data_IF_676513343729
#
_entry.id   IF_676513343729
#
_cell.length_a   1.000
_cell.length_b   1.000
_cell.length_c   1.000
_cell.angle_alpha   90.00
_cell.angle_beta   90.00
_cell.angle_gamma   90.00
#
_symmetry.space_group_name_H-M   'P 1'
#
loop_
_entity.id
_entity.type
_entity.pdbx_description
1 polymer ?
#
# COMPACT_ATOMS: atom_id res chain seq x y z
N UNK A 1 -4.39 -6.93 0.65
CA UNK A 1 -4.17 -7.25 1.82
C UNK A 1 -4.55 -7.50 2.98
N UNK A 2 -6.26 -6.90 2.69
CA UNK A 2 -6.68 -6.78 3.77
C UNK A 2 -7.64 -8.36 4.71
N UNK A 3 -7.25 -8.86 3.81
CA UNK A 3 -7.65 -10.38 3.99
C UNK A 3 -6.85 -11.18 5.55
N UNK A 4 -6.00 -10.29 6.04
CA UNK A 4 -5.48 -10.48 6.99
C UNK A 4 -6.32 -10.13 8.40
N UNK A 5 -7.28 -9.35 8.26
CA UNK A 5 -8.08 -8.37 8.95
C UNK A 5 -9.17 -8.80 8.85
N UNK A 6 -9.66 -8.97 7.61
CA UNK A 6 -11.20 -9.44 6.64
C UNK A 6 -11.21 -10.69 5.68
N UNK A 7 -10.88 -11.57 6.75
CA UNK A 7 -10.95 -13.05 6.34
C UNK A 7 -12.08 -13.44 5.73
N UNK A 8 -11.99 -14.57 4.83
CA UNK A 8 -13.67 -14.87 3.42
C UNK A 8 -14.15 -14.81 4.18
N UNK A 9 -15.32 -14.27 4.21
CA UNK A 9 -16.71 -14.15 4.95
C UNK A 9 -16.80 -12.90 6.00
N UNK A 10 -15.78 -11.81 6.05
CA UNK A 10 -15.91 -11.01 6.85
C UNK A 10 -16.77 -10.25 5.93
N UNK A 11 -17.07 -8.89 6.34
CA UNK A 11 -17.99 -8.27 6.18
C UNK A 11 -17.56 -6.64 5.93
N UNK A 12 -17.02 -6.39 4.55
CA UNK A 12 -16.19 -5.19 4.22
C UNK A 12 -17.65 -3.72 4.12
N UNK A 13 -18.65 -3.91 4.26
CA UNK A 13 -19.95 -3.05 4.52
C UNK A 13 -20.06 -2.71 5.93
N UNK A 14 -19.91 -3.72 6.83
CA UNK A 14 -19.52 -3.65 7.91
C UNK A 14 -18.47 -2.55 8.33
N UNK A 15 -17.67 -2.81 7.87
CA UNK A 15 -16.23 -2.26 8.37
C UNK A 15 -16.13 -0.92 7.78
N UNK A 16 -16.73 -0.57 6.51
CA UNK A 16 -16.98 0.22 6.29
C UNK A 16 -18.09 1.24 7.37
N UNK A 17 -19.07 0.77 8.03
CA UNK A 17 -19.87 1.00 8.56
C UNK A 17 -19.25 1.52 9.82
N UNK A 18 -18.38 0.56 10.23
CA UNK A 18 -17.96 0.93 11.76
C UNK A 18 -16.92 2.32 11.34
N UNK A 19 -15.90 2.61 10.73
CA UNK A 19 -15.14 3.31 10.45
C UNK A 19 -16.33 4.94 10.23
N UNK A 20 -17.75 4.71 9.57
CA UNK A 20 -18.39 5.71 9.29
C UNK A 20 -19.24 6.45 10.48
N UNK A 21 -19.25 5.35 11.31
CA UNK A 21 -19.86 5.60 13.11
C UNK A 21 -21.48 5.00 12.67
N UNK A 22 -21.65 4.54 11.18
CA UNK A 22 -23.14 4.11 11.37
C UNK A 22 -23.52 3.22 10.30
N UNK A 23 -24.54 1.81 10.24
CA UNK A 23 -24.41 0.85 9.49
C UNK A 23 -24.49 1.53 7.53
N UNK A 24 -24.57 0.97 6.89
CA UNK A 24 -23.94 0.74 5.85
C UNK A 24 -25.69 0.65 4.93
N UNK A 25 -26.13 1.23 4.31
CA UNK A 25 -27.37 1.36 3.83
C UNK A 25 -28.27 0.35 2.59
N UNK A 26 -28.64 -1.02 2.67
CA UNK A 26 -28.69 -1.84 1.52
C UNK A 26 -29.93 -1.58 0.97
N UNK A 27 -30.09 -2.08 -0.22
CA UNK A 27 -31.04 -1.80 -0.34
C UNK A 27 -31.11 -3.52 -1.86
N UNK A 28 -32.74 -4.07 -2.19
CA UNK A 28 -32.89 -5.26 -2.96
C UNK A 28 -32.63 -4.67 -4.25
N UNK A 29 -32.10 -5.32 -4.91
CA UNK A 29 -31.67 -5.09 -6.27
C UNK A 29 -33.27 -5.20 -7.20
N UNK A 30 -33.44 -5.07 -8.28
CA UNK A 30 -34.25 -4.73 -8.75
C UNK A 30 -35.02 -6.15 -10.07
N UNK A 31 -33.60 -6.88 -10.49
CA UNK A 31 -33.75 -7.72 -11.68
C UNK A 31 -33.14 -9.15 -11.30
N UNK A 32 -31.86 -8.93 -10.01
CA UNK A 32 -31.67 -10.03 -9.37
C UNK A 32 -31.84 -10.57 -7.84
N UNK A 33 -31.31 -11.46 -7.44
CA UNK A 33 -31.17 -11.57 -5.78
C UNK A 33 -30.62 -11.72 -5.42
N UNK A 34 -29.79 -10.23 -5.23
CA UNK A 34 -29.19 -9.74 -4.35
C UNK A 34 -29.09 -8.36 -3.68
N UNK A 35 -28.27 -7.64 -3.00
CA UNK A 35 -28.37 -6.05 -1.79
C UNK A 35 -27.31 -5.59 -3.26
N UNK A 36 -27.38 -4.14 -2.94
CA UNK A 36 -26.82 -3.22 -3.77
C UNK A 36 -26.72 -1.91 -2.75
N UNK A 37 -25.41 -1.24 -2.36
CA UNK A 37 -25.12 -0.13 -1.52
C UNK A 37 -26.66 1.09 -1.86
N UNK A 38 -27.45 1.20 -0.92
CA UNK A 38 -28.99 2.32 -1.57
C UNK A 38 -28.48 3.39 -1.61
N UNK A 39 -26.96 3.83 -1.38
CA UNK A 39 -26.95 5.21 -1.29
C UNK A 39 -26.06 5.25 -2.53
N UNK A 40 -25.58 4.35 -3.59
CA UNK A 40 -24.97 4.23 -4.91
C UNK A 40 -25.52 5.44 -5.79
N UNK A 41 -24.92 5.75 -6.70
CA UNK A 41 -24.73 7.00 -8.07
C UNK A 41 -25.79 6.03 -8.85
N UNK A 42 -24.59 4.79 -8.84
CA UNK A 42 -25.26 3.48 -10.01
C UNK A 42 -24.96 2.47 -9.41
N UNK A 43 -25.42 1.40 -9.77
CA UNK A 43 -25.87 -0.07 -9.75
C UNK A 43 -26.25 -0.82 -10.80
N UNK A 44 -24.91 -1.18 -11.73
CA UNK A 44 -24.90 -2.15 -12.47
C UNK A 44 -25.35 -3.95 -11.72
N UNK A 45 -26.74 -4.31 -12.55
CA UNK A 45 -27.26 -5.56 -12.19
C UNK A 45 -26.97 -6.56 -13.12
N UNK A 46 -26.74 -7.57 -12.59
CA UNK A 46 -26.57 -8.91 -13.37
C UNK A 46 -25.92 -10.03 -12.90
N UNK A 47 -25.48 -11.21 -13.89
CA UNK A 47 -25.01 -12.67 -13.93
C UNK A 47 -24.01 -12.59 -14.35
N UNK A 48 -22.74 -13.11 -13.33
CA UNK A 48 -21.54 -13.54 -14.05
C UNK A 48 -21.63 -14.77 -14.75
N UNK A 49 -21.16 -15.31 -15.95
CA UNK A 49 -21.47 -15.96 -16.50
C UNK A 49 -19.80 -16.97 -16.48
N UNK A 50 -19.80 -17.60 -15.75
CA UNK A 50 -18.04 -18.41 -15.42
C UNK A 50 -17.58 -18.94 -16.66
N UNK A 51 -18.70 -19.54 -17.62
CA UNK A 51 -17.79 -20.45 -18.92
C UNK A 51 -17.51 -19.32 -20.01
N UNK A 52 -18.62 -18.38 -20.27
CA UNK A 52 -18.43 -17.31 -21.39
C UNK A 52 -17.45 -16.37 -20.75
N UNK A 53 -15.82 -16.84 -21.36
CA UNK A 53 -14.85 -16.13 -21.06
C UNK A 53 -14.36 -15.87 -22.74
N UNK A 54 -14.04 -14.16 -22.23
CA UNK A 54 -14.11 -13.65 -23.50
C UNK A 54 -12.49 -12.88 -23.26
N UNK A 55 -11.62 -12.37 -24.35
CA UNK A 55 -10.21 -11.40 -24.26
C UNK A 55 -10.98 -9.75 -23.92
N UNK A 56 -10.16 -9.54 -23.15
CA UNK A 56 -10.48 -7.77 -22.76
C UNK A 56 -10.05 -6.69 -23.89
N UNK A 57 -9.30 -7.48 -24.74
CA UNK A 57 -9.32 -6.55 -25.93
C UNK A 57 -9.30 -7.45 -27.31
N UNK A 58 -9.43 -6.41 -28.40
CA UNK A 58 -9.59 -7.44 -29.61
C UNK A 58 -8.56 -7.80 -30.36
N UNK A 59 -7.62 -6.92 -29.94
CA UNK A 59 -6.03 -7.85 -30.47
C UNK A 59 -5.47 -8.92 -30.03
N UNK A 60 -6.09 -9.00 -28.42
CA UNK A 60 -5.80 -10.01 -27.65
C UNK A 60 -7.12 -11.11 -28.80
N UNK A 61 -8.19 -11.00 -28.82
CA UNK A 61 -9.43 -11.87 -29.50
C UNK A 61 -8.54 -12.49 -30.63
N UNK A 62 -7.87 -11.74 -31.42
CA UNK A 62 -7.17 -11.60 -32.86
C UNK A 62 -6.30 -12.69 -32.99
N UNK A 63 -5.80 -12.99 -32.15
CA UNK A 63 -4.55 -13.43 -31.61
C UNK A 63 -4.61 -14.77 -30.99
N UNK A 64 -5.41 -14.86 -30.47
CA UNK A 64 -5.68 -15.87 -29.29
C UNK A 64 -4.94 -16.04 -28.43
N UNK A 65 -3.79 -15.38 -27.44
CA UNK A 65 -2.96 -14.85 -26.80
C UNK A 65 -3.08 -14.15 -25.66
N UNK A 66 -3.13 -14.67 -24.25
CA UNK A 66 -3.36 -14.06 -23.00
C UNK A 66 -1.99 -13.25 -22.59
N UNK A 67 -1.93 -12.57 -21.97
CA UNK A 67 -0.51 -11.96 -20.62
C UNK A 67 0.45 -11.23 -22.52
N UNK A 68 0.32 -10.78 -23.02
CA UNK A 68 0.38 -10.00 -24.67
C UNK A 68 0.40 -9.12 -24.61
N UNK A 69 -0.86 -8.71 -25.28
CA UNK A 69 -1.43 -7.25 -25.62
C UNK A 69 -1.43 -6.33 -24.12
N UNK A 70 -1.39 -4.90 -24.91
CA UNK A 70 -1.96 -3.94 -23.85
C UNK A 70 -3.05 -3.96 -23.28
N UNK A 71 -3.78 -3.51 -22.09
CA UNK A 71 -5.44 -3.20 -21.56
C UNK A 71 -5.33 -2.02 -20.95
N UNK A 72 -5.15 -1.93 -19.85
CA UNK A 72 -5.07 -0.42 -18.96
C UNK A 72 -3.64 -0.36 -18.54
N UNK A 73 -3.80 0.58 -17.79
CA UNK A 73 -2.45 1.70 -16.81
C UNK A 73 -2.55 0.29 -15.71
N UNK A 74 -1.61 0.25 -14.87
CA UNK A 74 -1.59 -0.89 -13.52
C UNK A 74 -0.62 -0.02 -12.93
N UNK A 75 -0.65 -0.44 -11.12
CA UNK A 75 -0.17 0.13 -9.99
C UNK A 75 1.22 0.29 -9.76
N UNK A 76 1.86 -1.07 -10.65
CA UNK A 76 3.02 -1.42 -10.65
C UNK A 76 4.20 0.19 -11.66
N UNK A 77 3.10 0.52 -12.31
CA UNK A 77 3.48 1.94 -13.25
C UNK A 77 3.45 1.60 -14.27
N UNK A 78 3.28 0.07 -14.81
CA UNK A 78 3.69 -0.25 -16.08
C UNK A 78 1.76 -0.34 -17.34
N UNK A 79 2.04 -0.37 -18.60
CA UNK A 79 0.48 -0.97 -18.72
C UNK A 79 0.37 -2.40 -18.24
N UNK A 80 -1.08 -3.14 -17.93
CA UNK A 80 -1.35 -4.21 -17.70
C UNK A 80 -1.60 -4.74 -19.15
N UNK A 81 -1.60 -6.06 -18.86
CA UNK A 81 -2.22 -7.37 -20.15
C UNK A 81 -3.17 -7.78 -20.08
N UNK A 82 -4.13 -7.88 -21.52
CA UNK A 82 -5.15 -8.01 -21.80
C UNK A 82 -4.99 -10.12 -21.65
N UNK A 83 -6.49 -10.51 -20.46
CA UNK A 83 -6.60 -11.62 -20.36
C UNK A 83 -7.86 -12.08 -20.84
N UNK A 84 -8.49 -13.35 -20.76
CA UNK A 84 -9.41 -14.28 -21.06
C UNK A 84 -10.25 -13.89 -19.49
N UNK A 85 -11.14 -13.46 -19.05
CA UNK A 85 -11.82 -12.80 -17.98
C UNK A 85 -13.32 -13.61 -18.57
N UNK A 86 -14.31 -13.77 -17.49
CA UNK A 86 -15.60 -13.99 -17.08
C UNK A 86 -16.45 -13.05 -17.79
N UNK A 87 -17.80 -13.01 -18.48
CA UNK A 87 -18.47 -12.16 -18.93
C UNK A 87 -19.59 -11.74 -17.88
N UNK A 88 -19.28 -10.66 -17.40
CA UNK A 88 -20.95 -9.98 -16.83
C UNK A 88 -21.98 -9.89 -17.65
N UNK A 89 -23.30 -9.87 -17.38
CA UNK A 89 -24.51 -10.29 -18.39
C UNK A 89 -25.20 -8.96 -17.67
N UNK A 90 -25.40 -8.20 -17.93
CA UNK A 90 -25.96 -6.81 -17.07
C UNK A 90 -27.85 -6.84 -17.78
N UNK A 91 -28.26 -6.81 -16.58
CA UNK A 91 -29.39 -6.64 -16.96
C UNK A 91 -30.72 -5.92 -16.56
N UNK A 92 -29.66 -4.84 -15.49
CA UNK A 92 -30.51 -3.52 -15.24
C UNK A 92 -29.08 -2.46 -14.41
N UNK A 93 -29.23 -1.65 -15.14
CA UNK A 93 -28.73 -0.20 -14.20
C UNK A 93 -29.98 0.65 -13.74
N UNK A 94 -29.46 0.82 -12.26
CA UNK A 94 -30.23 1.25 -11.51
C UNK A 94 -29.18 2.62 -10.61
N UNK A 95 -30.05 3.66 -11.27
CA UNK A 95 -29.56 5.00 -10.91
C UNK A 95 -29.91 5.99 -10.18
N UNK A 96 -29.30 7.21 -9.43
CA UNK A 96 -30.36 8.19 -9.46
C UNK A 96 -31.02 9.39 -10.25
N UNK A 97 -31.76 10.20 -9.66
CA UNK A 97 -32.21 11.27 -10.51
C UNK A 97 -30.78 12.14 -11.24
N UNK A 98 -31.04 12.23 -12.75
CA UNK A 98 -29.61 12.86 -13.06
C UNK A 98 -29.62 14.54 -12.39
N UNK A 99 -30.67 15.01 -11.93
CA UNK A 99 -30.48 16.33 -11.15
C UNK A 99 -29.80 15.93 -9.91
N UNK A 100 -29.58 15.16 -9.44
CA UNK A 100 -29.28 14.38 -8.30
C UNK A 100 -27.57 13.92 -7.91
N UNK A 101 -27.46 13.67 -9.46
CA UNK A 101 -26.39 12.88 -9.68
C UNK A 101 -24.74 13.32 -10.17
N UNK A 102 -23.74 13.27 -9.03
CA UNK A 102 -22.54 13.79 -8.98
C UNK A 102 -21.79 13.58 -10.69
N UNK A 103 -21.03 13.85 -10.94
CA UNK A 103 -19.87 13.43 -12.33
C UNK A 103 -18.99 12.55 -11.71
N UNK A 104 -19.02 11.10 -12.19
CA UNK A 104 -18.00 10.15 -12.19
C UNK A 104 -17.30 10.39 -12.48
N UNK A 105 -16.14 10.34 -11.39
CA UNK A 105 -14.49 10.76 -11.51
C UNK A 105 -13.94 9.28 -11.41
N UNK A 106 -13.72 8.85 -12.73
CA UNK A 106 -12.44 7.85 -12.72
C UNK A 106 -11.24 7.88 -12.00
N UNK A 107 -10.86 6.94 -11.01
CA UNK A 107 -9.54 7.48 -10.67
C UNK A 107 -8.26 6.79 -11.68
N UNK A 108 -7.14 7.71 -12.24
CA UNK A 108 -6.26 7.67 -12.29
C UNK A 108 -5.49 6.95 -11.67
N UNK A 109 -4.87 5.84 -12.38
CA UNK A 109 -3.79 4.78 -11.84
C UNK A 109 -1.94 5.78 -11.23
N UNK A 110 -1.67 6.06 -10.24
CA UNK A 110 -0.32 6.53 -9.72
C UNK A 110 -1.31 7.94 -9.31
N UNK A 111 -2.56 8.38 -9.09
CA UNK A 111 -2.94 9.95 -8.99
C UNK A 111 -3.05 9.39 -7.37
N UNK A 112 -3.14 10.37 -6.60
CA UNK A 112 -3.33 10.65 -4.80
C UNK A 112 -4.31 9.90 -4.60
N UNK A 113 -5.54 10.26 -4.87
CA UNK A 113 -6.82 9.54 -4.65
C UNK A 113 -6.78 7.96 -4.72
N UNK A 114 -6.17 7.34 -5.58
CA UNK A 114 -6.01 5.59 -6.27
C UNK A 114 -4.77 5.10 -4.93
N UNK A 115 -3.75 6.32 -4.82
CA UNK A 115 -2.87 5.71 -3.96
C UNK A 115 -3.47 5.59 -2.23
N UNK A 116 -4.01 6.46 -1.83
CA UNK A 116 -4.88 7.02 -0.55
C UNK A 116 -6.13 5.53 -0.13
N UNK A 117 -6.90 5.49 -1.41
CA UNK A 117 -7.55 4.37 -0.80
C UNK A 117 -6.77 2.72 -1.16
N UNK A 118 -5.57 2.88 -1.71
CA UNK A 118 -5.07 1.61 -1.44
C UNK A 118 -4.30 1.44 -0.65
N UNK A 119 -3.55 2.72 -0.16
CA UNK A 119 -2.31 2.20 1.17
C UNK A 119 -3.47 2.52 2.56
N UNK A 120 -4.29 3.13 2.70
CA UNK A 120 -4.69 3.76 3.91
C UNK A 120 -5.24 2.03 4.70
N UNK A 121 -5.82 1.36 3.93
CA UNK A 121 -6.58 0.14 4.93
C UNK A 121 -5.04 -1.31 5.06
N UNK A 122 -4.57 -1.41 3.81
CA UNK A 122 -3.25 -1.89 3.87
C UNK A 122 -2.43 -1.81 5.05
N UNK A 123 -1.86 -0.27 5.22
CA UNK A 123 -1.04 0.09 6.29
C UNK A 123 -1.91 -0.63 7.70
N UNK A 124 -2.94 -0.10 7.84
CA UNK A 124 -3.97 -0.86 9.02
C UNK A 124 -4.15 -2.09 9.15
N UNK A 125 -3.89 -3.04 7.83
CA UNK A 125 -3.78 -4.31 8.21
C UNK A 125 -2.08 -5.17 8.67
N UNK A 126 -1.28 -3.70 7.79
CA UNK A 126 -0.11 -4.42 8.53
C UNK A 126 0.34 -4.38 9.67
N UNK A 127 -0.11 -2.78 9.82
CA UNK A 127 0.04 -2.79 11.67
C UNK A 127 -0.89 -3.66 12.85
N UNK A 128 -1.60 -4.27 12.42
CA UNK A 128 -2.62 -4.91 13.01
C UNK A 128 -2.05 -6.51 13.02
N UNK A 129 -1.77 -6.97 11.87
CA UNK A 129 -0.47 -8.19 11.90
C UNK A 129 0.83 -8.18 12.57
N UNK A 130 1.20 -6.85 12.67
CA UNK A 130 2.21 -6.47 14.01
C UNK A 130 1.68 -6.59 15.12
N UNK A 131 1.05 -6.32 15.34
CA UNK A 131 0.62 -5.93 16.68
C UNK A 131 0.09 -6.97 17.55
N UNK A 132 -0.45 -7.94 16.58
CA UNK A 132 -1.21 -9.66 16.78
C UNK A 132 0.18 -10.31 17.33
N UNK A 133 1.55 -9.95 16.47
CA UNK A 133 2.89 -10.91 16.53
C UNK A 133 2.90 -10.30 17.61
N UNK A 134 3.70 -9.32 17.83
CA UNK A 134 4.23 -8.57 19.38
C UNK A 134 3.69 -7.10 19.71
N UNK A 135 2.47 -7.20 20.85
CA UNK A 135 1.79 -6.38 20.93
C UNK A 135 2.62 -5.05 21.35
N UNK A 136 2.20 -3.43 20.86
CA UNK A 136 3.01 -2.46 21.16
C UNK A 136 4.55 -2.14 21.10
N UNK A 137 4.78 -3.10 20.09
CA UNK A 137 6.09 -2.66 19.17
C UNK A 137 6.03 -2.28 18.17
N UNK A 138 4.79 -2.44 17.22
CA UNK A 138 4.82 -1.20 16.10
C UNK A 138 4.14 -0.34 16.54
N UNK A 139 4.68 0.99 15.97
CA UNK A 139 4.17 2.26 15.94
C UNK A 139 3.64 2.83 15.39
N UNK A 140 3.55 2.62 14.04
CA UNK A 140 2.68 2.92 12.90
C UNK A 140 3.73 2.12 11.41
N UNK A 141 2.28 2.56 10.85
CA UNK A 141 2.93 1.97 9.44
C UNK A 141 2.03 2.75 8.10
N UNK A 142 3.66 2.88 7.44
CA UNK A 142 3.25 3.88 5.75
C UNK A 142 3.45 3.23 4.62
N UNK A 143 2.86 3.38 3.41
CA UNK A 143 3.44 2.70 2.26
C UNK A 143 3.50 4.47 1.79
N UNK A 144 4.42 4.67 1.40
CA UNK A 144 4.85 6.25 0.73
C UNK A 144 4.35 6.19 -1.02
N UNK A 145 3.92 7.27 -1.01
CA UNK A 145 3.59 7.36 -2.95
C UNK A 145 4.90 6.84 -3.85
N UNK A 146 5.90 7.59 -3.48
CA UNK A 146 6.93 6.81 -4.55
C UNK A 146 7.12 5.79 -4.38
N UNK A 147 6.91 4.94 -3.19
CA UNK A 147 7.01 3.23 -3.55
C UNK A 147 6.23 2.24 -3.86
N UNK A 148 5.05 2.95 -4.69
CA UNK A 148 4.00 2.39 -5.68
C UNK A 148 3.07 1.05 -4.54
N UNK A 149 1.64 1.53 -4.48
CA UNK A 149 0.76 1.18 -3.86
C UNK A 149 1.18 -0.63 -2.79
N UNK A 150 1.54 -1.25 -3.58
CA UNK A 150 1.32 -2.68 -2.77
C UNK A 150 2.57 -3.44 -3.10
N UNK A 151 3.87 -2.84 -3.54
CA UNK A 151 5.26 -3.82 -3.71
C UNK A 151 5.86 -3.03 -2.14
N UNK A 152 5.57 -2.21 -1.52
CA UNK A 152 6.40 -1.89 0.04
C UNK A 152 5.45 -1.86 0.80
N UNK A 153 6.17 -1.86 2.23
CA UNK A 153 5.67 -1.10 3.46
C UNK A 153 6.27 -0.71 4.43
N UNK A 154 6.88 0.14 5.09
CA UNK A 154 7.72 0.75 6.24
C UNK A 154 7.27 0.61 7.66
N UNK A 155 7.51 -0.28 8.64
CA UNK A 155 7.12 -0.37 9.52
C UNK A 155 8.14 0.13 10.66
N UNK A 156 7.27 0.77 11.67
CA UNK A 156 7.84 2.11 12.26
C UNK A 156 7.78 1.20 13.80
N UNK A 157 8.71 0.92 14.47
CA UNK A 157 9.23 0.45 15.70
C UNK A 157 9.84 0.44 17.26
N UNK A 158 9.43 0.56 18.23
CA UNK A 158 10.24 1.02 19.07
C UNK A 158 10.15 -0.22 20.08
N UNK A 159 11.53 -0.51 20.19
CA UNK A 159 12.18 -1.87 20.81
C UNK A 159 12.14 -0.89 22.35
N UNK A 160 11.25 -1.83 23.23
CA UNK A 160 11.49 -1.97 24.48
C UNK A 160 12.53 -3.01 25.44
N UNK A 161 12.54 -4.23 24.81
CA UNK A 161 13.28 -5.30 25.74
C UNK A 161 14.28 -5.54 24.25
N UNK A 162 15.42 -6.94 24.77
CA UNK A 162 16.55 -6.67 23.62
C UNK A 162 15.72 -7.88 22.96
N UNK A 163 14.93 -8.52 23.53
CA UNK A 163 14.34 -9.62 22.69
C UNK A 163 13.18 -8.80 21.34
N UNK A 164 13.03 -7.88 21.47
CA UNK A 164 12.50 -6.77 20.49
C UNK A 164 12.99 -7.07 18.97
N UNK A 165 14.72 -7.02 19.22
CA UNK A 165 15.53 -7.29 18.10
C UNK A 165 15.10 -8.76 16.91
N UNK A 166 14.42 -9.81 17.61
CA UNK A 166 14.19 -10.74 17.00
C UNK A 166 13.16 -10.94 15.89
N UNK A 167 11.81 -9.80 16.75
CA UNK A 167 10.80 -10.09 16.35
C UNK A 167 11.03 -8.59 15.15
N UNK A 168 11.61 -8.07 14.62
CA UNK A 168 11.71 -7.78 13.44
C UNK A 168 11.75 -8.45 12.67
N UNK A 169 12.59 -9.52 12.60
CA UNK A 169 12.62 -10.94 11.31
C UNK A 169 11.21 -11.61 11.56
N UNK A 170 10.90 -11.64 12.07
CA UNK A 170 8.93 -12.33 12.55
C UNK A 170 7.97 -11.24 11.56
N UNK A 171 7.98 -9.67 12.01
CA UNK A 171 7.10 -9.07 11.42
C UNK A 171 7.23 -8.68 9.66
N UNK A 172 8.59 -8.94 9.64
CA UNK A 172 9.31 -8.81 8.27
C UNK A 172 9.07 -10.09 7.19
N UNK A 173 8.93 -11.19 8.00
CA UNK A 173 8.77 -12.50 7.08
C UNK A 173 7.25 -12.82 7.12
N UNK A 174 6.37 -12.04 8.00
CA UNK A 174 4.99 -12.23 8.28
C UNK A 174 3.94 -11.19 6.89
N UNK A 175 4.88 -10.12 6.85
CA UNK A 175 4.23 -9.04 5.88
C UNK A 175 4.55 -9.21 4.57
N UNK A 176 5.71 -10.21 4.53
CA UNK A 176 5.69 -10.45 2.97
C UNK A 176 4.99 -11.88 2.27
N UNK A 177 5.26 -12.92 3.65
CA UNK A 177 4.02 -14.17 3.37
C UNK A 177 2.64 -14.15 3.10
N UNK A 178 2.23 -12.97 3.93
CA UNK A 178 0.67 -12.88 3.92
C UNK A 178 0.46 -11.55 2.99
N UNK A 179 1.50 -10.76 2.66
CA UNK A 179 0.93 -9.57 1.27
C UNK A 179 1.15 -10.31 0.43
N UNK A 180 0.34 -10.76 -0.74
CA UNK A 180 0.66 -11.22 -1.98
C UNK A 180 1.37 -9.73 -3.07
N UNK A 181 2.73 -9.67 -3.52
CA UNK A 181 2.74 -8.94 -4.36
C UNK A 181 3.81 -8.02 -3.68
N UNK A 182 3.98 -8.17 -1.93
CA UNK A 182 4.97 -7.55 -1.43
C UNK A 182 6.61 -7.73 -1.66
N UNK A 183 6.86 -6.24 -2.28
CA UNK A 183 8.37 -6.88 -2.83
C UNK A 183 9.37 -5.83 -1.84
N UNK A 184 9.13 -5.01 -0.84
CA UNK A 184 10.23 -4.48 -0.18
C UNK A 184 9.17 -4.13 1.47
N UNK A 185 9.79 -4.77 2.55
CA UNK A 185 9.21 -4.59 3.69
C UNK A 185 10.69 -3.77 4.56
N UNK A 186 10.17 -2.67 4.98
CA UNK A 186 11.80 -1.84 5.90
C UNK A 186 11.04 -1.64 7.15
N UNK A 187 11.61 -2.17 8.01
CA UNK A 187 11.76 -1.66 9.90
C UNK A 187 12.88 -1.03 10.17
N UNK A 188 12.12 0.42 10.70
CA UNK A 188 13.01 1.95 11.42
C UNK A 188 12.28 2.07 12.73
N UNK A 189 13.49 2.60 13.29
CA UNK A 189 12.87 3.06 14.97
C UNK A 189 12.06 3.74 14.56
N UNK A 190 11.48 3.92 16.35
CA UNK A 190 10.56 5.55 16.51
C UNK A 190 10.85 6.79 16.44
N UNK A 191 12.20 7.10 16.43
CA UNK A 191 12.69 8.68 15.75
C UNK A 191 12.92 8.38 14.16
N UNK A 192 12.82 7.56 13.22
CA UNK A 192 12.32 8.16 11.73
C UNK A 192 11.38 8.39 11.41
N UNK A 193 11.24 9.31 11.09
CA UNK A 193 9.66 9.40 9.89
C UNK A 193 9.63 9.01 8.56
N UNK A 194 8.30 8.32 8.78
CA UNK A 194 8.51 7.44 8.36
C UNK A 194 7.35 8.14 6.75
N UNK A 195 7.03 9.14 7.39
CA UNK A 195 6.32 9.93 5.81
C UNK A 195 7.16 10.77 5.22
N UNK A 196 8.65 11.19 5.34
CA UNK A 196 10.26 11.53 5.17
C UNK A 196 10.34 10.49 4.22
N UNK A 197 10.86 10.08 2.58
CA UNK A 197 11.64 9.42 2.01
C UNK A 197 12.80 10.40 2.17
N UNK A 198 13.07 11.33 2.72
CA UNK A 198 14.44 11.55 2.99
C UNK A 198 15.34 10.93 4.17
N UNK A 199 14.53 10.85 5.44
CA UNK A 199 14.73 10.20 6.38
C UNK A 199 14.45 8.64 6.34
N UNK A 200 13.73 8.22 6.11
CA UNK A 200 14.31 6.51 5.86
C UNK A 200 15.50 6.17 4.75
N UNK A 201 15.86 7.05 3.82
CA UNK A 201 16.93 6.90 2.53
C UNK A 201 18.16 7.11 3.71
N UNK A 202 18.18 7.72 4.78
CA UNK A 202 19.20 8.04 5.53
C UNK A 202 19.19 7.08 7.20
N UNK A 203 18.05 6.28 7.65
CA UNK A 203 18.55 5.14 8.30
C UNK A 203 18.59 4.30 7.56
N UNK A 204 18.30 3.98 6.07
CA UNK A 204 18.89 2.61 5.30
C UNK A 204 20.11 2.92 5.30
N UNK A 205 20.60 4.22 5.21
CA UNK A 205 22.30 4.25 4.43
C UNK A 205 23.27 4.46 5.76
N UNK A 206 22.91 5.04 6.80
CA UNK A 206 23.53 4.54 7.97
C UNK A 206 23.40 3.79 9.32
N UNK A 207 22.29 2.55 9.30
CA UNK A 207 21.70 1.82 10.39
C UNK A 207 21.94 0.46 9.99
N UNK A 208 21.98 0.06 8.14
CA UNK A 208 21.88 -1.18 8.34
C UNK A 208 23.57 -1.99 7.77
N UNK A 209 23.66 -3.32 8.76
CA UNK A 209 24.65 -3.95 7.70
C UNK A 209 24.21 -4.84 6.70
N UNK A 210 24.29 -4.74 5.52
CA UNK A 210 24.01 -5.76 4.63
C UNK A 210 23.99 -6.80 4.60
N UNK A 211 25.09 -7.22 5.60
CA UNK A 211 25.41 -8.98 5.45
C UNK A 211 24.32 -9.65 6.51
N UNK A 212 23.87 -8.62 7.48
CA UNK A 212 23.22 -9.35 8.32
C UNK A 212 21.45 -8.91 8.66
N UNK A 213 21.19 -7.48 7.72
CA UNK A 213 19.92 -6.64 7.72
C UNK A 213 19.19 -6.90 6.80
N UNK A 214 19.54 -7.51 5.78
CA UNK A 214 18.95 -7.54 4.21
C UNK A 214 18.49 -8.97 4.95
N UNK A 215 17.04 -9.54 4.49
CA UNK A 215 16.17 -10.66 4.18
C UNK A 215 15.76 -10.88 3.08
N UNK A 216 15.73 -11.88 2.26
CA UNK A 216 15.19 -12.74 1.04
C UNK A 216 13.92 -13.22 1.21
N UNK A 217 12.66 -13.27 2.06
CA UNK A 217 12.06 -13.81 2.55
C UNK A 217 11.00 -14.67 1.25
N UNK A 218 10.72 -15.73 1.47
CA UNK A 218 9.28 -16.13 0.71
C UNK A 218 9.59 -16.57 -0.93
N UNK A 219 10.96 -16.64 -1.53
CA UNK A 219 11.42 -16.89 -2.87
C UNK A 219 10.37 -18.00 -3.50
N UNK A 220 9.86 -18.79 -4.63
CA UNK A 220 9.22 -19.35 -5.30
C UNK A 220 7.41 -19.11 -4.86
N UNK A 221 6.88 -18.52 -4.58
CA UNK A 221 5.57 -18.10 -4.33
C UNK A 221 4.73 -17.97 -5.32
N UNK A 222 3.39 -17.74 -5.12
CA UNK A 222 2.62 -17.10 -5.98
C UNK A 222 3.04 -16.13 -6.52
N UNK A 223 2.78 -15.40 -8.02
CA UNK A 223 3.42 -14.93 -8.50
C UNK A 223 2.15 -13.17 -8.78
N UNK A 224 2.49 -12.05 -9.35
CA UNK A 224 1.84 -10.91 -9.96
C UNK A 224 2.05 -10.97 -11.34
N UNK A 225 0.72 -11.41 -12.07
CA UNK A 225 0.74 -10.77 -13.41
C UNK A 225 0.71 -9.46 -13.73
N UNK A 226 0.82 -8.25 -12.50
CA UNK A 226 0.92 -6.51 -12.76
C UNK A 226 2.54 -6.19 -12.69
N UNK A 227 3.48 -7.18 -12.04
CA UNK A 227 5.15 -7.08 -11.58
C UNK A 227 5.25 -7.74 -13.30
N UNK A 228 6.29 -6.50 -13.97
CA UNK A 228 6.62 -7.20 -14.97
C UNK A 228 8.08 -8.65 -15.12
N UNK A 229 9.03 -8.16 -14.14
CA UNK A 229 10.00 -8.99 -13.22
C UNK A 229 9.08 -10.44 -13.35
N UNK A 230 8.65 -10.55 -12.56
CA UNK A 230 7.50 -11.80 -12.12
C UNK A 230 7.05 -12.58 -13.17
N UNK A 231 6.63 -12.02 -14.57
CA UNK A 231 6.16 -12.36 -15.23
C UNK A 231 7.50 -13.34 -16.07
N UNK A 232 8.77 -12.73 -16.43
CA UNK A 232 9.53 -13.13 -16.80
C UNK A 232 9.57 -14.55 -16.55
N UNK A 233 9.90 -14.95 -15.11
CA UNK A 233 9.59 -16.50 -14.26
C UNK A 233 8.78 -17.01 -14.84
N UNK A 234 7.76 -17.02 -16.33
CA UNK A 234 7.22 -17.73 -16.98
C UNK A 234 7.62 -18.45 -18.11
N UNK A 235 9.14 -17.74 -18.56
CA UNK A 235 9.98 -18.53 -18.88
C UNK A 235 9.06 -18.41 -20.91
N UNK A 236 8.87 -19.40 -21.62
CA UNK A 236 8.34 -18.85 -22.50
C UNK A 236 6.59 -19.29 -22.86
N UNK A 237 6.07 -19.79 -21.57
CA UNK A 237 4.90 -19.92 -21.30
C UNK A 237 4.18 -18.19 -21.49
N UNK A 238 2.92 -18.54 -21.55
CA UNK A 238 2.07 -17.67 -21.80
C UNK A 238 2.09 -16.59 -19.80
N UNK A 239 1.91 -15.39 -19.93
CA UNK A 239 2.53 -14.92 -18.39
C UNK A 239 1.13 -14.56 -17.82
N UNK A 240 0.43 -15.72 -17.31
CA UNK A 240 -0.76 -16.14 -16.29
C UNK A 240 -0.51 -16.49 -15.04
N UNK A 241 -1.37 -15.85 -13.99
CA UNK A 241 -0.91 -16.43 -12.86
C UNK A 241 -0.75 -17.85 -12.35
N UNK A 242 -1.00 -18.82 -13.02
CA UNK A 242 -0.69 -20.55 -13.12
C UNK A 242 1.01 -20.22 -13.41
N UNK A 243 1.98 -19.66 -14.47
CA UNK A 243 2.89 -19.93 -14.75
C UNK A 243 3.52 -19.03 -14.20
N UNK A 244 3.86 -18.26 -13.21
CA UNK A 244 4.19 -16.95 -12.84
C UNK A 244 4.47 -17.49 -11.53
N UNK A 245 5.96 -16.79 -11.26
CA UNK A 245 6.58 -16.91 -9.82
C UNK A 245 7.02 -16.07 -9.19
N UNK A 246 6.89 -15.41 -7.95
CA UNK A 246 6.95 -14.21 -7.19
C UNK A 246 8.69 -14.94 -6.63
N UNK A 247 9.46 -14.31 -7.13
CA UNK A 247 10.82 -14.11 -7.14
C UNK A 247 11.29 -13.64 -5.52
N UNK A 248 10.93 -13.62 -4.72
CA UNK A 248 11.40 -13.01 -3.68
C UNK A 248 11.02 -11.62 -3.47
N UNK A 249 10.96 -11.52 -2.33
CA UNK A 249 11.17 -9.74 -1.48
C UNK A 249 12.11 -9.40 -0.98
N UNK A 250 12.44 -8.05 -0.90
CA UNK A 250 13.50 -7.49 0.20
C UNK A 250 13.00 -7.43 1.72
N UNK A 251 13.86 -8.02 2.34
CA UNK A 251 13.51 -7.11 4.11
C UNK A 251 14.41 -6.53 4.46
N UNK A 252 14.36 -5.20 4.91
CA UNK A 252 15.64 -4.67 5.50
C UNK A 252 15.24 -4.24 6.80
N UNK A 253 15.91 -4.89 7.77
CA UNK A 253 15.86 -4.13 9.12
C UNK A 253 16.74 -2.48 8.86
N UNK A 254 16.73 -1.48 9.34
CA UNK A 254 17.07 -0.92 9.49
C UNK A 254 17.08 -0.01 10.97
N UNK A 255 16.90 -0.91 11.75
CA UNK A 255 16.80 -0.36 13.41
C UNK A 255 18.06 -0.49 13.97
N UNK A 256 18.29 0.71 15.23
CA UNK A 256 19.47 0.39 16.09
C UNK A 256 19.05 -0.87 16.51
N UNK A 257 20.31 -1.75 16.81
CA UNK A 257 20.82 -2.81 17.64
C UNK A 257 20.22 -2.61 19.09
N UNK A 258 19.38 -3.18 20.04
CA UNK A 258 18.71 -2.67 21.20
C UNK A 258 20.52 -2.87 22.37
N UNK A 259 20.10 -1.94 22.52
CA UNK A 259 21.38 -1.04 24.02
C UNK A 259 22.44 -0.68 23.21
N UNK A 260 22.18 -0.12 21.69
CA UNK A 260 23.21 0.90 21.34
C UNK A 260 22.82 1.97 21.17
N UNK A 261 21.72 2.27 21.41
CA UNK A 261 20.58 3.67 21.52
C UNK A 261 21.35 4.80 21.75
N UNK A 262 22.45 5.00 22.16
CA UNK A 262 22.59 6.22 22.93
C UNK A 262 23.82 6.29 21.45
N UNK A 263 24.67 5.50 21.07
CA UNK A 263 26.13 5.37 20.16
C UNK A 263 25.16 6.08 18.65
N UNK A 264 23.92 6.01 18.61
CA UNK A 264 22.98 6.33 17.38
C UNK A 264 22.30 7.63 17.58
N UNK A 265 22.59 7.80 18.76
CA UNK A 265 22.02 9.21 18.83
C UNK A 265 21.93 10.51 17.86
N UNK A 266 20.51 11.06 17.30
CA UNK A 266 20.87 11.91 16.17
C UNK A 266 20.89 13.62 16.83
N UNK A 267 21.48 13.92 15.74
CA UNK A 267 21.69 15.46 16.38
C UNK A 267 20.49 16.20 16.32
N UNK A 268 20.58 16.83 17.97
CA UNK A 268 19.37 17.59 18.64
C UNK A 268 19.43 19.65 18.31
N UNK A 269 18.72 19.79 17.24
CA UNK A 269 18.83 21.55 17.56
C UNK A 269 17.33 21.99 18.43
N UNK A 270 18.10 23.52 19.23
CA UNK A 270 17.03 23.64 20.23
C UNK A 270 15.59 24.49 19.75
N UNK A 271 15.28 24.12 18.53
CA UNK A 271 13.64 24.11 17.69
C UNK A 271 12.85 24.60 19.18
N UNK A 272 12.89 24.55 20.40
CA UNK A 272 11.88 24.41 21.55
C UNK A 272 12.15 25.21 21.96
N UNK A 273 13.44 25.99 22.06
CA UNK A 273 14.13 27.34 22.94
C UNK A 273 14.69 28.61 21.60
N UNK A 274 14.65 28.34 20.44
CA UNK A 274 14.84 29.39 19.49
C UNK A 274 14.01 29.68 19.01
N UNK A 275 13.29 30.98 19.33
CA UNK A 275 12.37 31.75 18.32
C UNK A 275 12.38 32.52 17.33
N UNK A 276 12.43 32.01 16.17
CA UNK A 276 12.93 32.97 15.00
C UNK A 276 12.57 34.47 14.97
N UNK A 277 11.29 34.41 15.50
CA UNK A 277 10.43 35.63 15.86
C UNK A 277 11.68 36.90 16.52
N UNK A 278 12.13 36.76 16.87
CA UNK A 278 13.14 37.31 17.86
C UNK A 278 14.26 38.22 16.98
N UNK A 279 14.87 37.39 15.83
CA UNK A 279 15.42 37.53 14.82
C UNK A 279 14.87 38.26 13.23
N UNK A 280 13.78 37.63 12.95
CA UNK A 280 13.44 37.70 11.62
C UNK A 280 11.74 38.27 11.36
N UNK A 281 11.40 38.76 10.60
CA UNK A 281 9.77 39.40 10.46
C UNK A 281 8.87 38.01 10.02
N UNK A 282 7.89 38.86 10.12
CA UNK A 282 6.51 37.56 9.41
C UNK A 282 6.96 37.03 8.15
N UNK A 283 7.37 37.81 7.57
CA UNK A 283 7.39 37.44 5.66
C UNK A 283 8.73 36.91 5.60
N UNK A 284 9.76 36.97 6.74
CA UNK A 284 11.02 36.28 5.74
C UNK A 284 10.89 35.12 6.82
N UNK A 285 9.95 34.92 8.02
CA UNK A 285 9.42 33.59 8.13
C UNK A 285 8.70 32.44 7.71
N UNK A 286 8.02 33.60 6.69
CA UNK A 286 6.90 32.95 6.07
C UNK A 286 7.82 32.13 5.50
N UNK A 287 8.54 32.91 4.29
CA UNK A 287 9.87 32.55 3.19
C UNK A 287 10.56 31.73 3.51
N UNK A 288 11.04 31.50 4.35
CA UNK A 288 11.40 29.94 5.29
C UNK A 288 10.89 29.02 5.45
N UNK A 289 9.44 29.15 5.91
CA UNK A 289 9.34 27.83 5.92
C UNK A 289 7.96 27.41 4.35
N UNK A 290 8.04 28.32 3.51
CA UNK A 290 7.61 28.04 2.53
C UNK A 290 9.00 27.16 1.69
N UNK A 291 10.02 27.59 1.54
CA UNK A 291 11.45 27.04 1.09
C UNK A 291 11.24 25.39 1.65
N UNK A 292 11.28 25.19 2.90
CA UNK A 292 10.79 24.03 3.91
C UNK A 292 10.15 22.87 3.07
N UNK A 293 9.00 23.44 2.60
CA UNK A 293 8.05 22.55 2.39
C UNK A 293 7.85 21.97 1.05
N UNK A 294 8.98 22.31 0.03
CA UNK A 294 9.74 21.52 -0.81
C UNK A 294 10.70 20.44 -0.72
N UNK A 295 11.27 20.64 0.88
CA UNK A 295 11.84 19.57 1.09
C UNK A 295 11.59 18.86 2.50
N UNK A 296 11.70 17.87 2.40
CA UNK A 296 11.07 16.68 3.46
C UNK A 296 11.83 16.86 4.21
N UNK A 297 13.37 16.96 4.41
CA UNK A 297 13.97 16.60 5.37
C UNK A 297 14.51 17.88 6.07
N UNK A 298 14.14 18.88 5.37
CA UNK A 298 13.92 20.32 6.28
C UNK A 298 13.00 20.66 7.23
N UNK A 299 12.03 19.65 6.73
CA UNK A 299 10.42 19.93 7.18
C UNK A 299 10.75 19.19 8.39
N UNK A 300 11.29 17.59 8.82
CA UNK A 300 11.17 17.06 9.53
C UNK A 300 12.10 17.54 10.73
N UNK A 301 13.35 18.06 10.23
CA UNK A 301 14.30 18.87 11.38
C UNK A 301 13.51 19.98 11.52
N UNK A 302 12.65 20.65 10.93
CA UNK A 302 11.92 22.03 11.30
C UNK A 302 11.00 21.83 12.61
N UNK A 303 10.26 20.38 12.02
CA UNK A 303 9.29 19.84 13.53
C UNK A 303 9.73 19.47 14.48
N UNK A 304 10.79 17.98 14.63
CA UNK A 304 11.48 17.42 15.62
C UNK A 304 12.85 17.51 16.06
N UNK A 305 13.24 18.79 15.82
CA UNK A 305 14.58 19.01 16.12
C UNK A 305 15.83 18.14 15.25
N UNK A 306 15.35 16.57 15.06
CA UNK A 306 16.14 15.49 14.63
C UNK A 306 16.36 15.39 13.41
#
# INVERSE_FOLDING_TARGET
>A
FDYVVLPRGGDELGAAGAVQGFPTRLVKARTVDAYAVADSEYVLEGYLHARDKRYETKEAEDADTQGRFHFHPEWAGYMGKAYRTQTFHVTAITMRKRSKRPFIYPMGVHMYDCNNIDTTVREAAFFELCDRIQPGLIQDVNIPFPMTDWAVCILQVRKRLKTDDGWLRNFISSAMATSAGLRLCICVDSDVDIYSMDDIIWALTTRVNPNQDLLKPVPGGAGQTFIPSERVTAGSAEWTGMNIRFEGGMGIDATVPYGLEKDFMRPVYPIDRVDPATWFDADQIAKGKALMKTQSWAEVLARTGR
#
